data_IF_873892885387
#
_entry.id   IF_873892885387
#
_cell.length_a   1.000
_cell.length_b   1.000
_cell.length_c   1.000
_cell.angle_alpha   90.00
_cell.angle_beta   90.00
_cell.angle_gamma   90.00
#
_symmetry.space_group_name_H-M   'P 1'
#
loop_
_entity.id
_entity.type
_entity.pdbx_description
1 polymer ?
#
# COMPACT_ATOMS: atom_id res chain seq x y z
N UNK A 1 -51.66 -58.30 -16.85
CA UNK A 1 -51.85 -58.56 -15.53
C UNK A 1 -50.58 -57.71 -14.99
N UNK A 2 -50.53 -56.79 -14.46
CA UNK A 2 -49.72 -55.41 -13.50
C UNK A 2 -50.02 -55.51 -12.07
N UNK A 3 -48.66 -57.03 -11.47
CA UNK A 3 -49.17 -57.53 -10.02
C UNK A 3 -48.74 -56.19 -9.35
N UNK A 4 -49.76 -55.88 -9.15
CA UNK A 4 -49.87 -54.28 -7.69
C UNK A 4 -48.81 -55.07 -6.71
N UNK A 5 -47.80 -54.30 -6.20
CA UNK A 5 -47.04 -54.63 -4.97
C UNK A 5 -47.40 -54.28 -3.89
N UNK A 6 -47.56 -55.11 -3.03
CA UNK A 6 -48.00 -55.02 -1.31
C UNK A 6 -47.73 -53.56 -0.91
N UNK A 7 -48.67 -53.07 -0.38
CA UNK A 7 -48.13 -51.68 0.19
C UNK A 7 -47.17 -51.69 1.18
N UNK A 8 -47.32 -52.96 2.21
CA UNK A 8 -46.32 -52.84 3.44
C UNK A 8 -44.65 -52.76 2.48
N UNK A 9 -44.31 -53.07 0.91
CA UNK A 9 -43.16 -53.41 0.27
C UNK A 9 -43.01 -51.73 -0.01
N UNK A 10 -44.21 -50.76 -0.40
CA UNK A 10 -44.37 -49.96 -0.79
C UNK A 10 -43.16 -48.70 -0.23
N UNK A 11 -43.90 -48.73 1.04
CA UNK A 11 -43.33 -48.07 2.42
C UNK A 11 -42.49 -47.98 2.50
N UNK A 12 -41.58 -49.67 2.41
CA UNK A 12 -40.06 -49.47 3.18
C UNK A 12 -39.20 -49.16 1.37
N UNK A 13 -39.78 -49.64 0.45
CA UNK A 13 -38.99 -48.99 -0.84
C UNK A 13 -38.64 -47.54 -0.98
N UNK A 14 -40.24 -46.90 -0.35
CA UNK A 14 -39.95 -45.01 -0.47
C UNK A 14 -38.81 -45.06 0.90
N UNK A 15 -38.56 -45.26 1.81
CA UNK A 15 -37.84 -45.36 3.23
C UNK A 15 -36.33 -45.72 2.31
N UNK A 16 -36.23 -46.44 1.66
CA UNK A 16 -34.84 -46.84 1.34
C UNK A 16 -34.49 -45.51 0.26
N UNK A 17 -35.08 -45.31 -0.74
CA UNK A 17 -35.13 -44.50 -1.71
C UNK A 17 -34.41 -42.98 -1.29
N UNK A 18 -35.85 -42.01 -0.11
CA UNK A 18 -35.35 -41.13 0.46
C UNK A 18 -33.77 -41.22 1.62
N UNK A 19 -33.47 -42.47 1.73
CA UNK A 19 -31.94 -42.42 2.58
C UNK A 19 -31.46 -43.00 1.38
N UNK A 20 -31.31 -43.26 0.25
CA UNK A 20 -30.10 -43.56 -0.37
C UNK A 20 -30.09 -41.65 -1.66
N UNK A 21 -31.40 -41.35 -1.32
CA UNK A 21 -30.96 -39.58 -2.06
C UNK A 21 -30.56 -38.52 -0.66
N UNK A 22 -30.70 -38.95 0.56
CA UNK A 22 -30.08 -38.28 1.74
C UNK A 22 -28.43 -38.36 1.51
N UNK A 23 -27.85 -39.91 1.45
CA UNK A 23 -26.78 -40.17 1.48
C UNK A 23 -25.94 -39.62 0.25
N UNK A 24 -26.74 -39.86 -1.15
CA UNK A 24 -26.37 -38.94 -2.35
C UNK A 24 -25.98 -37.20 -2.53
N UNK A 25 -26.99 -36.77 -1.72
CA UNK A 25 -27.00 -35.48 -1.34
C UNK A 25 -25.45 -35.44 -0.48
N UNK A 26 -25.50 -36.46 0.76
CA UNK A 26 -23.95 -36.02 1.51
C UNK A 26 -22.56 -36.06 0.44
N UNK A 27 -22.94 -37.15 0.09
CA UNK A 27 -21.76 -37.65 -1.21
C UNK A 27 -21.39 -36.58 -1.82
N UNK A 28 -22.66 -35.74 -2.63
CA UNK A 28 -21.96 -34.36 -3.27
C UNK A 28 -21.81 -33.59 -2.56
N UNK A 29 -22.05 -32.98 -1.33
CA UNK A 29 -21.91 -31.90 -0.73
C UNK A 29 -20.34 -32.41 0.10
N UNK A 30 -19.69 -33.73 0.46
CA UNK A 30 -18.79 -33.93 0.61
C UNK A 30 -17.91 -33.43 -0.25
N UNK A 31 -18.30 -34.38 -1.84
CA UNK A 31 -17.13 -34.01 -3.04
C UNK A 31 -16.65 -32.66 -3.32
N UNK A 32 -17.95 -31.66 -3.11
CA UNK A 32 -17.88 -30.36 -3.11
C UNK A 32 -16.93 -29.58 -2.55
N UNK A 33 -16.75 -29.99 -1.45
CA UNK A 33 -16.16 -29.81 0.10
C UNK A 33 -14.95 -30.03 -0.27
N UNK A 34 -14.79 -31.37 -0.61
CA UNK A 34 -13.10 -31.51 -1.35
C UNK A 34 -12.33 -30.98 -2.15
N UNK A 35 -13.45 -31.01 -3.02
CA UNK A 35 -13.15 -29.92 -4.62
C UNK A 35 -12.79 -28.38 -3.95
N UNK A 36 -13.17 -27.70 -3.18
CA UNK A 36 -12.68 -26.72 -2.80
C UNK A 36 -11.54 -26.37 -1.71
N UNK A 37 -11.60 -27.78 -1.01
CA UNK A 37 -10.44 -27.94 -0.30
C UNK A 37 -8.80 -27.95 -1.40
N UNK A 38 -9.59 -28.94 -2.19
CA UNK A 38 -8.16 -28.82 -3.02
C UNK A 38 -7.37 -27.88 -3.87
N UNK A 39 -8.53 -27.06 -4.37
CA UNK A 39 -8.30 -25.77 -4.80
C UNK A 39 -7.57 -25.00 -4.27
N UNK A 40 -8.34 -24.78 -2.69
CA UNK A 40 -7.57 -24.02 -2.17
C UNK A 40 -6.01 -24.88 -1.26
N UNK A 41 -6.01 -25.88 -1.22
CA UNK A 41 -4.59 -26.28 -0.95
C UNK A 41 -3.50 -26.04 -2.36
N UNK A 42 -4.18 -25.87 -3.28
CA UNK A 42 -3.39 -25.79 -4.48
C UNK A 42 -2.78 -24.11 -4.57
N UNK A 43 -4.05 -23.54 -4.24
CA UNK A 43 -3.75 -21.83 -4.57
C UNK A 43 -3.09 -21.47 -3.20
N UNK A 44 -2.83 -21.78 -2.23
CA UNK A 44 -2.34 -21.20 -0.98
C UNK A 44 -2.06 -22.15 0.19
N UNK A 45 -1.27 -23.60 -0.10
CA UNK A 45 -0.85 -24.00 0.17
C UNK A 45 0.81 -23.74 0.83
N UNK A 46 1.48 -22.84 0.34
CA UNK A 46 2.32 -22.27 -0.05
C UNK A 46 2.54 -21.24 1.59
N UNK A 47 1.04 -20.56 1.66
CA UNK A 47 0.91 -19.79 2.69
C UNK A 47 0.64 -20.14 3.90
N UNK A 48 0.18 -21.36 4.32
CA UNK A 48 -0.33 -22.51 5.06
C UNK A 48 1.05 -22.78 5.76
N UNK A 49 1.71 -23.69 4.61
CA UNK A 49 3.05 -23.55 5.23
C UNK A 49 4.06 -23.09 5.68
N UNK A 50 3.88 -21.36 5.44
CA UNK A 50 4.82 -20.99 5.97
C UNK A 50 3.97 -20.17 7.34
N UNK A 51 3.33 -20.53 7.87
CA UNK A 51 2.13 -20.10 9.00
C UNK A 51 3.60 -20.16 10.50
N UNK A 52 3.61 -19.07 11.03
CA UNK A 52 4.34 -19.13 12.49
C UNK A 52 4.01 -20.70 13.47
N UNK A 53 3.40 -21.32 12.77
CA UNK A 53 2.80 -22.85 13.70
C UNK A 53 3.92 -23.67 13.36
N UNK A 54 4.56 -23.83 11.83
CA UNK A 54 5.13 -24.21 11.83
C UNK A 54 6.70 -24.12 11.92
N UNK A 55 6.80 -24.72 13.00
CA UNK A 55 8.57 -24.73 13.92
C UNK A 55 9.53 -24.86 12.99
N UNK A 56 9.40 -25.86 12.00
CA UNK A 56 10.40 -26.38 10.91
C UNK A 56 11.40 -25.04 10.26
N UNK A 57 10.56 -24.08 10.36
CA UNK A 57 11.01 -22.64 9.24
C UNK A 57 11.33 -20.99 10.27
N UNK A 58 10.95 -21.50 11.82
CA UNK A 58 11.49 -20.78 13.07
C UNK A 58 11.93 -20.85 13.61
N UNK A 59 12.77 -19.99 14.36
CA UNK A 59 13.68 -20.38 15.29
C UNK A 59 12.66 -20.78 16.95
N UNK A 60 13.80 -20.98 17.88
CA UNK A 60 12.98 -20.45 19.31
C UNK A 60 12.12 -19.05 19.42
N UNK A 61 12.51 -18.35 19.15
CA UNK A 61 12.27 -17.01 19.19
C UNK A 61 11.10 -16.52 18.17
N UNK A 62 10.34 -17.26 17.32
CA UNK A 62 9.58 -17.62 16.47
C UNK A 62 10.12 -16.66 15.49
N UNK A 63 11.40 -15.89 14.69
CA UNK A 63 11.98 -15.57 13.42
C UNK A 63 11.98 -16.85 12.32
N UNK A 64 11.84 -16.13 11.24
CA UNK A 64 11.74 -16.84 10.22
C UNK A 64 13.40 -16.87 9.99
N UNK A 65 13.80 -18.65 10.04
CA UNK A 65 14.78 -18.58 9.19
C UNK A 65 15.02 -19.79 8.25
N UNK A 66 14.47 -19.21 7.10
CA UNK A 66 14.59 -19.61 5.57
C UNK A 66 14.81 -18.42 4.53
N UNK A 67 15.39 -18.58 3.45
CA UNK A 67 15.57 -17.90 2.43
C UNK A 67 16.18 -16.35 2.37
N UNK A 68 16.29 -16.15 1.36
CA UNK A 68 17.83 -14.75 1.44
C UNK A 68 16.52 -13.58 0.42
N UNK A 69 17.08 -12.43 0.96
CA UNK A 69 16.36 -11.43 0.61
C UNK A 69 17.28 -10.40 -0.44
N UNK A 70 17.66 -10.45 -1.50
CA UNK A 70 18.32 -9.89 -2.24
C UNK A 70 18.01 -8.42 -2.80
N UNK A 71 18.68 -7.28 -3.05
CA UNK A 71 18.59 -6.04 -3.41
C UNK A 71 18.58 -6.55 -5.54
N UNK A 72 17.95 -5.16 -5.86
CA UNK A 72 18.19 -5.63 -7.43
C UNK A 72 19.59 -6.03 -8.12
N UNK A 73 21.00 -5.31 -7.73
CA UNK A 73 22.36 -5.73 -8.04
C UNK A 73 22.52 -7.32 -7.66
N UNK A 74 21.99 -7.88 -6.42
CA UNK A 74 22.45 -8.74 -5.75
C UNK A 74 22.67 -8.55 -4.42
N UNK A 75 23.07 -7.80 -3.96
CA UNK A 75 23.66 -7.49 -2.96
C UNK A 75 22.74 -8.12 -1.60
N UNK A 76 22.65 -8.76 -0.62
CA UNK A 76 22.33 -9.68 0.43
C UNK A 76 21.76 -8.70 1.37
N UNK A 77 20.70 -7.99 1.70
CA UNK A 77 19.63 -7.19 2.52
C UNK A 77 19.36 -8.45 4.08
N UNK A 78 18.73 -9.69 3.53
CA UNK A 78 18.59 -10.29 4.94
C UNK A 78 18.90 -12.01 4.17
N UNK A 79 19.87 -12.59 5.27
CA UNK A 79 19.66 -14.33 5.31
C UNK A 79 19.48 -14.77 6.41
N UNK A 80 20.44 -16.00 6.04
CA UNK A 80 19.94 -17.13 7.38
C UNK A 80 21.55 -17.61 7.74
N UNK A 81 21.91 -17.14 8.65
CA UNK A 81 23.44 -17.78 8.81
C UNK A 81 23.97 -18.52 10.29
N UNK A 82 24.19 -19.73 10.13
CA UNK A 82 23.98 -20.29 11.26
C UNK A 82 22.78 -20.29 12.55
N UNK A 83 22.00 -20.73 11.30
CA UNK A 83 20.22 -20.43 11.92
C UNK A 83 19.39 -19.28 12.49
N UNK A 84 20.42 -18.71 12.27
CA UNK A 84 19.50 -17.07 12.86
C UNK A 84 19.71 -15.96 11.74
N UNK A 85 19.00 -15.21 11.56
CA UNK A 85 18.15 -14.43 10.92
C UNK A 85 19.18 -12.93 11.00
N UNK A 86 20.51 -13.30 9.81
CA UNK A 86 21.66 -12.02 9.57
C UNK A 86 20.94 -10.82 8.56
N UNK A 87 21.39 -9.77 8.64
CA UNK A 87 20.74 -8.43 7.62
C UNK A 87 22.15 -7.97 7.40
N UNK A 88 22.05 -6.86 6.38
CA UNK A 88 22.72 -6.34 5.58
C UNK A 88 24.26 -5.68 6.67
N UNK A 89 25.24 -5.44 6.85
CA UNK A 89 26.10 -5.40 6.92
C UNK A 89 26.08 -3.74 7.76
N UNK A 90 25.99 -2.96 6.83
CA UNK A 90 25.95 -1.84 7.49
C UNK A 90 24.37 -0.93 8.20
N UNK A 91 24.62 -0.49 8.84
CA UNK A 91 23.29 0.08 9.81
C UNK A 91 22.41 0.99 9.22
N UNK A 92 23.32 1.88 8.34
CA UNK A 92 22.33 2.81 7.85
C UNK A 92 21.29 2.15 7.00
N UNK A 93 21.68 1.54 6.16
CA UNK A 93 21.37 0.26 5.14
C UNK A 93 20.60 -0.38 5.75
N UNK A 94 20.63 -1.11 6.77
CA UNK A 94 19.46 -1.61 7.66
C UNK A 94 18.04 -1.13 7.71
N UNK A 95 18.70 0.11 8.60
CA UNK A 95 17.54 1.04 8.89
C UNK A 95 16.34 1.54 7.54
N UNK A 96 17.54 1.64 6.66
CA UNK A 96 16.46 2.37 5.17
C UNK A 96 15.99 1.41 4.75
N UNK A 97 16.11 -0.18 4.72
CA UNK A 97 15.48 -0.96 4.24
C UNK A 97 14.49 -1.79 4.88
N UNK A 98 14.79 -1.45 6.21
CA UNK A 98 13.67 -2.10 7.00
C UNK A 98 12.26 -2.34 7.12
N UNK A 99 11.54 -1.53 6.26
CA UNK A 99 9.95 -1.47 6.10
C UNK A 99 9.63 -2.06 4.79
N UNK A 100 10.80 -2.65 3.77
CA UNK A 100 10.60 -3.09 2.85
C UNK A 100 11.43 -4.58 2.96
N UNK A 101 12.44 -5.22 3.59
CA UNK A 101 12.66 -6.03 4.20
C UNK A 101 11.75 -6.95 5.68
N UNK A 102 11.61 -6.48 6.23
CA UNK A 102 10.44 -6.63 7.30
C UNK A 102 11.70 -6.39 8.94
N UNK A 103 11.15 -6.73 9.61
CA UNK A 103 11.52 -6.91 10.86
C UNK A 103 11.75 -8.73 11.35
N UNK A 104 12.32 -8.72 12.84
CA UNK A 104 12.46 -10.55 12.98
C UNK A 104 10.91 -10.69 13.67
N UNK A 105 10.07 -9.72 13.79
CA UNK A 105 9.09 -10.29 14.87
C UNK A 105 7.41 -10.22 13.87
N UNK A 106 7.85 -9.74 12.83
CA UNK A 106 6.75 -9.20 11.92
C UNK A 106 6.32 -8.53 12.14
N UNK A 107 6.30 -7.48 12.73
CA UNK A 107 5.50 -6.48 13.62
C UNK A 107 5.46 -5.39 11.79
N UNK A 108 6.34 -5.53 11.53
CA UNK A 108 6.27 -4.75 9.79
C UNK A 108 5.44 -5.53 8.53
N UNK A 109 4.04 -5.08 8.69
CA UNK A 109 3.22 -6.55 7.50
C UNK A 109 3.39 -6.16 6.18
N UNK A 110 4.37 -5.30 5.81
CA UNK A 110 4.36 -4.84 4.59
C UNK A 110 6.07 -5.53 4.14
N UNK A 111 6.86 -5.86 5.22
CA UNK A 111 8.05 -6.63 5.05
C UNK A 111 7.95 -7.35 4.36
N UNK A 112 8.80 -8.15 3.63
CA UNK A 112 9.36 -9.32 2.90
C UNK A 112 8.96 -10.46 3.49
N UNK A 113 10.10 -10.53 5.10
CA UNK A 113 9.99 -11.80 5.61
C UNK A 113 8.80 -11.98 6.48
N UNK A 114 7.58 -10.99 6.71
CA UNK A 114 6.02 -11.09 6.57
C UNK A 114 5.32 -11.39 5.17
N UNK A 115 5.06 -11.03 4.50
CA UNK A 115 4.41 -10.55 3.59
C UNK A 115 4.88 -11.81 2.52
N UNK A 116 5.99 -11.82 2.21
CA UNK A 116 6.37 -13.28 1.47
C UNK A 116 6.99 -14.41 1.94
N UNK A 117 6.81 -14.45 3.17
CA UNK A 117 7.08 -15.92 3.85
C UNK A 117 7.00 -16.62 2.83
N UNK A 118 6.39 -17.08 2.21
CA UNK A 118 5.76 -18.32 1.19
C UNK A 118 6.60 -18.23 0.23
N UNK A 119 6.85 -17.52 -0.61
CA UNK A 119 8.12 -17.40 -1.32
C UNK A 119 9.40 -17.84 -0.56
N UNK A 120 9.72 -16.86 0.40
CA UNK A 120 10.73 -17.58 1.07
C UNK A 120 11.29 -18.99 1.53
N UNK A 121 10.39 -19.06 1.90
CA UNK A 121 10.22 -21.15 2.74
C UNK A 121 10.66 -22.17 1.72
N UNK A 122 10.11 -21.57 0.46
CA UNK A 122 9.98 -22.62 -0.74
C UNK A 122 8.73 -23.66 -0.28
N UNK A 123 7.92 -24.02 -1.29
CA UNK A 123 6.68 -24.94 -0.92
C UNK A 123 6.77 -26.30 -1.88
N UNK A 124 6.43 -27.04 -1.86
CA UNK A 124 6.87 -27.71 -2.74
C UNK A 124 5.25 -29.09 -2.46
N UNK A 125 3.97 -29.19 -3.51
CA UNK A 125 3.04 -29.87 -3.17
C UNK A 125 3.15 -31.21 -2.30
N UNK A 126 4.17 -32.02 -2.93
CA UNK A 126 4.61 -33.63 -2.22
C UNK A 126 5.23 -33.45 -1.08
N UNK A 127 5.94 -32.56 -1.21
CA UNK A 127 7.29 -32.56 0.06
C UNK A 127 7.20 -31.85 1.14
N UNK A 128 6.09 -30.43 1.12
CA UNK A 128 5.92 -29.73 1.70
C UNK A 128 6.83 -28.58 1.75
N UNK A 129 6.77 -27.51 2.94
CA UNK A 129 7.52 -26.30 3.31
C UNK A 129 9.11 -27.32 2.95
N UNK A 130 10.36 -26.55 2.53
CA UNK A 130 11.69 -26.99 2.73
C UNK A 130 12.13 -26.26 3.93
N UNK A 131 12.77 -26.91 4.68
CA UNK A 131 13.22 -26.52 5.93
C UNK A 131 14.16 -25.16 5.14
N UNK A 132 14.76 -24.68 6.88
CA UNK A 132 15.68 -23.51 6.64
C UNK A 132 16.87 -24.19 5.60
N UNK A 133 17.33 -24.86 5.73
CA UNK A 133 18.49 -24.98 4.46
C UNK A 133 18.31 -24.82 3.21
N UNK A 134 16.92 -24.73 2.86
CA UNK A 134 16.53 -24.81 1.41
C UNK A 134 15.24 -23.67 0.93
N UNK A 135 15.60 -22.49 1.62
CA UNK A 135 15.02 -21.26 1.20
C UNK A 135 15.15 -20.62 -0.12
N UNK A 136 14.28 -19.92 -0.50
CA UNK A 136 14.57 -19.45 -1.84
C UNK A 136 15.27 -17.76 -2.06
N UNK A 137 15.86 -17.74 -2.74
CA UNK A 137 15.89 -16.31 -3.37
C UNK A 137 15.33 -15.19 -3.11
N UNK A 138 15.09 -14.18 -2.92
CA UNK A 138 13.72 -13.27 -3.34
C UNK A 138 14.61 -12.41 -3.75
N UNK A 139 14.51 -11.16 -5.01
CA UNK A 139 15.10 -10.41 -5.70
C UNK A 139 14.05 -9.38 -5.45
N UNK A 140 14.10 -8.02 -4.75
CA UNK A 140 13.62 -6.67 -4.73
C UNK A 140 14.29 -5.76 -6.00
N UNK A 141 13.59 -5.36 -6.54
CA UNK A 141 13.69 -4.02 -7.44
C UNK A 141 14.61 -2.72 -6.60
N UNK A 142 14.42 -2.68 -5.46
CA UNK A 142 15.27 -2.04 -4.65
C UNK A 142 16.72 -1.92 -4.66
N UNK A 143 17.60 -0.69 -4.49
CA UNK A 143 18.67 -0.64 -4.65
C UNK A 143 19.02 -0.40 -3.45
N UNK A 144 20.31 -1.23 -2.95
CA UNK A 144 20.39 -0.71 -1.20
C UNK A 144 21.21 0.67 -1.31
N UNK A 145 21.71 1.16 -2.29
CA UNK A 145 22.49 2.82 -2.24
C UNK A 145 21.57 3.72 -2.30
N UNK A 146 20.57 3.77 -3.52
CA UNK A 146 19.57 4.94 -3.12
C UNK A 146 18.94 5.08 -1.70
N UNK A 147 18.18 3.81 -1.26
CA UNK A 147 17.58 3.72 0.40
C UNK A 147 18.75 4.10 1.13
N UNK A 148 19.67 3.85 0.87
CA UNK A 148 21.22 4.44 2.22
C UNK A 148 20.94 5.91 1.78
N UNK A 149 20.89 6.41 0.69
CA UNK A 149 20.90 8.13 0.34
C UNK A 149 19.68 8.84 0.93
N UNK A 150 18.56 8.04 0.25
CA UNK A 150 17.26 8.41 0.77
C UNK A 150 17.32 8.44 2.42
N UNK A 151 17.22 7.21 3.44
CA UNK A 151 17.83 7.46 4.85
C UNK A 151 18.47 8.63 5.37
N UNK A 152 19.46 9.13 5.05
CA UNK A 152 20.63 9.71 5.23
C UNK A 152 19.68 11.50 5.02
N UNK A 153 19.30 11.46 3.77
CA UNK A 153 18.84 13.08 3.68
C UNK A 153 17.29 12.72 4.11
N UNK A 154 16.67 12.11 4.47
CA UNK A 154 15.56 12.29 5.22
C UNK A 154 16.15 13.12 6.93
N UNK A 155 17.44 12.57 7.26
CA UNK A 155 18.26 13.61 8.46
C UNK A 155 17.63 13.57 9.55
N UNK A 156 16.50 12.13 10.50
CA UNK A 156 15.92 12.23 11.37
C UNK A 156 14.91 12.67 11.02
N UNK A 157 14.02 13.32 10.29
CA UNK A 157 12.78 13.54 10.20
C UNK A 157 11.93 12.28 9.59
N UNK A 158 10.68 12.37 10.56
CA UNK A 158 9.78 11.60 10.16
C UNK A 158 8.84 11.53 8.55
N UNK A 159 8.74 10.74 7.83
CA UNK A 159 8.64 10.89 6.49
C UNK A 159 8.86 9.73 5.58
N UNK A 160 8.58 9.61 3.99
CA UNK A 160 8.96 8.58 3.86
C UNK A 160 9.69 9.33 1.97
N UNK A 161 10.60 8.69 1.83
CA UNK A 161 11.17 8.93 -0.04
C UNK A 161 10.98 7.59 -0.43
N UNK A 162 10.42 7.77 -1.85
CA UNK A 162 10.33 6.58 -3.10
C UNK A 162 10.61 7.08 -4.47
N UNK A 163 11.35 6.21 -5.12
CA UNK A 163 11.56 6.51 -6.24
C UNK A 163 11.22 5.46 -7.44
N UNK A 164 10.34 5.29 -8.53
CA UNK A 164 10.43 4.47 -8.88
C UNK A 164 10.52 4.41 -10.52
N UNK A 165 10.70 3.64 -11.54
CA UNK A 165 11.00 3.34 -12.81
C UNK A 165 9.79 3.72 -13.08
N UNK A 166 9.24 5.28 -13.53
CA UNK A 166 7.28 4.96 -14.60
C UNK A 166 7.17 4.34 -15.90
N UNK A 167 8.31 3.90 -16.15
CA UNK A 167 8.02 2.77 -17.41
C UNK A 167 8.03 1.09 -17.35
N UNK A 168 8.93 1.00 -16.17
CA UNK A 168 8.91 -0.60 -15.38
C UNK A 168 8.06 -0.53 -14.41
N UNK A 169 7.40 0.56 -14.27
CA UNK A 169 6.71 0.17 -12.77
C UNK A 169 7.80 -0.29 -11.33
N UNK A 170 9.03 -0.46 -11.71
CA UNK A 170 10.14 -0.81 -10.60
C UNK A 170 10.35 0.04 -9.70
N UNK A 171 9.95 -0.44 -8.14
CA UNK A 171 10.42 0.72 -7.10
C UNK A 171 12.05 0.59 -7.10
N UNK A 172 12.78 1.42 -7.20
CA UNK A 172 14.07 1.38 -7.04
C UNK A 172 14.45 2.47 -5.27
N UNK A 173 13.32 2.45 -4.71
CA UNK A 173 13.85 3.01 -3.75
C UNK A 173 12.39 3.61 -2.99
N UNK A 174 11.88 2.69 -1.54
CA UNK A 174 11.08 2.71 -0.75
C UNK A 174 11.52 3.21 0.91
N UNK A 175 11.86 4.22 1.31
CA UNK A 175 12.23 4.66 2.81
C UNK A 175 11.23 4.99 3.24
N UNK A 176 11.26 4.65 4.62
CA UNK A 176 10.09 5.22 5.50
C UNK A 176 10.96 5.57 6.99
N UNK A 177 10.53 6.70 7.51
CA UNK A 177 11.00 7.18 8.84
C UNK A 177 10.22 7.51 9.69
N UNK A 178 9.76 7.40 11.39
CA UNK A 178 11.49 6.77 11.78
C UNK A 178 11.66 5.04 11.37
N UNK A 179 12.55 5.27 12.04
CA UNK A 179 13.20 3.69 11.54
C UNK A 179 13.78 3.05 12.71
N UNK A 180 14.03 1.77 12.74
CA UNK A 180 15.60 1.10 13.82
C UNK A 180 16.43 0.20 13.22
N UNK A 181 17.22 -0.41 13.46
CA UNK A 181 18.38 -1.23 13.61
C UNK A 181 17.32 -2.19 13.83
N UNK A 182 16.97 -3.23 13.06
CA UNK A 182 16.51 -4.82 13.47
C UNK A 182 17.08 -5.53 14.00
N UNK A 183 18.92 -5.71 14.04
CA UNK A 183 19.77 -5.99 15.34
C UNK A 183 20.17 -4.97 16.52
N UNK A 184 19.15 -4.34 16.73
CA UNK A 184 19.31 -3.53 18.04
C UNK A 184 18.13 -2.76 18.36
N UNK A 185 17.18 -3.48 18.00
CA UNK A 185 15.84 -2.54 18.36
C UNK A 185 15.88 -2.17 20.07
N UNK A 186 15.33 -0.59 19.68
CA UNK A 186 15.48 -0.17 21.49
C UNK A 186 14.26 -0.63 22.00
N UNK A 187 14.91 -0.79 23.55
CA UNK A 187 13.95 -1.22 24.55
C UNK A 187 12.75 -0.41 24.76
N UNK A 188 12.59 0.25 24.36
CA UNK A 188 10.93 1.45 24.60
C UNK A 188 10.50 1.82 23.61
N UNK A 189 10.75 1.48 22.22
CA UNK A 189 10.36 1.60 21.00
C UNK A 189 9.05 1.81 20.99
N UNK A 190 7.94 1.32 21.40
CA UNK A 190 6.64 1.74 21.29
C UNK A 190 6.16 2.78 22.47
N UNK A 191 6.96 3.14 23.07
CA UNK A 191 6.61 3.95 24.30
C UNK A 191 7.62 5.23 23.54
N UNK A 192 7.95 5.32 22.92
CA UNK A 192 8.97 6.85 22.91
C UNK A 192 8.74 7.09 21.49
N UNK A 193 8.42 8.66 21.76
CA UNK A 193 7.57 8.99 20.64
C UNK A 193 8.65 9.61 19.26
N UNK A 194 9.67 9.70 19.41
CA UNK A 194 10.77 9.49 17.98
C UNK A 194 10.59 8.47 17.39
N UNK A 195 9.80 6.91 17.43
CA UNK A 195 9.70 6.14 17.26
C UNK A 195 8.48 5.54 16.59
N UNK A 196 7.65 6.50 16.82
CA UNK A 196 5.92 6.85 16.78
C UNK A 196 5.76 6.56 15.42
N UNK A 197 5.06 5.16 14.89
CA UNK A 197 4.97 4.85 13.79
C UNK A 197 5.70 4.28 13.29
N UNK A 198 7.03 3.51 14.02
CA UNK A 198 8.30 2.88 13.34
C UNK A 198 8.13 1.74 12.37
N UNK A 199 6.83 1.02 13.11
CA UNK A 199 6.67 -0.02 12.10
C UNK A 199 5.75 0.28 10.50
N UNK A 200 5.57 1.51 10.68
CA UNK A 200 5.00 1.80 9.75
C UNK A 200 5.61 1.74 7.88
N UNK A 201 5.00 1.14 7.11
CA UNK A 201 5.45 1.41 5.99
C UNK A 201 4.88 2.36 5.24
N UNK A 202 5.45 4.49 5.74
CA UNK A 202 4.79 5.45 5.31
C UNK A 202 4.33 5.56 3.80
N UNK A 203 5.40 4.57 3.04
CA UNK A 203 4.93 4.76 1.12
C UNK A 203 3.62 4.03 0.83
N UNK A 204 3.56 2.70 1.13
CA UNK A 204 2.57 2.08 1.40
C UNK A 204 1.15 2.40 2.06
N UNK A 205 1.25 1.98 3.71
CA UNK A 205 -0.03 2.49 4.14
C UNK A 205 -0.36 3.87 4.85
N UNK A 206 0.30 4.59 4.28
CA UNK A 206 0.10 6.36 5.29
C UNK A 206 -0.73 6.86 3.84
N UNK A 207 -1.60 8.16 4.43
CA UNK A 207 -2.16 9.03 3.94
C UNK A 207 -1.15 10.36 3.84
N UNK A 208 -1.16 11.49 3.67
CA UNK A 208 -0.89 12.98 4.01
C UNK A 208 -1.69 13.91 3.44
N UNK A 209 -1.74 15.01 3.84
CA UNK A 209 -1.82 16.42 3.51
C UNK A 209 -1.01 16.80 2.52
N UNK A 210 -1.50 16.39 0.92
CA UNK A 210 -0.79 16.97 -0.46
C UNK A 210 -0.01 18.32 -0.01
N UNK A 211 -1.00 19.30 0.38
CA UNK A 211 -0.52 20.58 0.44
C UNK A 211 -0.18 20.87 -1.04
N UNK A 212 0.45 21.83 -1.01
CA UNK A 212 0.85 22.65 -2.86
C UNK A 212 1.12 21.71 -3.84
N UNK A 213 1.26 20.44 -3.90
CA UNK A 213 1.40 19.34 -5.11
C UNK A 213 0.23 19.16 -5.69
N UNK A 214 -0.64 19.04 -4.34
CA UNK A 214 -2.10 18.70 -5.37
C UNK A 214 -2.69 19.90 -6.23
N UNK A 215 -2.00 21.16 -6.67
CA UNK A 215 -2.09 22.04 -7.49
C UNK A 215 -1.83 21.86 -8.90
N UNK A 216 -1.64 20.17 -8.73
CA UNK A 216 -1.19 19.83 -10.17
C UNK A 216 -2.47 19.05 -10.66
N UNK A 217 -2.94 18.61 -10.08
CA UNK A 217 -4.59 18.23 -10.27
C UNK A 217 -5.65 18.78 -10.51
N UNK A 218 -5.50 20.57 -9.75
CA UNK A 218 -6.26 21.61 -10.04
C UNK A 218 -5.89 22.74 -11.17
N UNK A 219 -4.20 22.32 -11.31
CA UNK A 219 -4.10 22.92 -12.99
C UNK A 219 -4.39 22.34 -14.09
N UNK A 220 -4.60 20.72 -13.77
CA UNK A 220 -5.30 19.86 -15.02
C UNK A 220 -6.11 20.22 -15.26
N UNK A 221 -7.52 20.07 -13.72
CA UNK A 221 -8.96 20.80 -14.07
C UNK A 221 -9.08 21.77 -15.14
N UNK A 222 -8.20 22.72 -14.27
CA UNK A 222 -8.28 24.18 -15.19
C UNK A 222 -8.03 24.31 -16.57
N UNK A 223 -7.05 23.94 -17.09
CA UNK A 223 -6.80 23.94 -18.60
C UNK A 223 -7.79 23.01 -19.47
N UNK A 224 -8.27 21.87 -18.40
CA UNK A 224 -8.98 21.08 -19.17
C UNK A 224 -11.28 21.65 -19.47
N UNK A 225 -11.03 22.80 -18.01
CA UNK A 225 -12.22 23.25 -18.13
C UNK A 225 -12.57 24.75 -17.92
N UNK A 226 -11.21 25.29 -18.18
CA UNK A 226 -12.08 26.79 -18.27
C UNK A 226 -11.23 27.77 -19.51
N UNK A 227 -12.02 28.10 -20.69
CA UNK A 227 -11.75 27.93 -21.49
C UNK A 227 -10.55 29.06 -22.04
N UNK A 228 -9.52 30.07 -21.06
CA UNK A 228 -9.50 30.88 -20.83
C UNK A 228 -8.21 30.90 -20.24
N UNK A 229 -8.05 29.84 -19.47
CA UNK A 229 -7.07 29.63 -18.12
C UNK A 229 -5.66 29.76 -18.95
N UNK A 230 -5.36 29.96 -19.98
CA UNK A 230 -4.16 30.12 -20.49
C UNK A 230 -3.51 31.41 -20.85
N UNK A 231 -4.83 32.17 -20.68
CA UNK A 231 -4.61 33.98 -21.41
C UNK A 231 -4.69 34.73 -20.36
N UNK A 232 -5.92 34.81 -19.20
CA UNK A 232 -6.39 35.22 -18.11
C UNK A 232 -5.27 35.58 -17.53
N UNK A 233 -5.00 36.49 -16.17
CA UNK A 233 -4.85 36.71 -15.26
C UNK A 233 -5.48 36.30 -13.84
N UNK A 234 -5.11 35.98 -13.05
CA UNK A 234 -5.29 36.22 -11.45
C UNK A 234 -4.54 37.11 -10.45
N UNK A 235 -4.98 38.00 -9.47
CA UNK A 235 -4.32 38.82 -8.60
C UNK A 235 -4.30 38.75 -7.49
N UNK A 236 -2.82 38.37 -6.96
CA UNK A 236 -2.33 37.76 -5.52
C UNK A 236 -1.76 38.84 -5.11
N UNK A 237 -2.84 39.78 -3.65
CA UNK A 237 -2.24 40.45 -2.48
C UNK A 237 -1.87 40.23 -1.40
N UNK A 238 -1.24 38.90 -1.23
CA UNK A 238 -1.18 38.22 -0.35
C UNK A 238 -1.73 37.01 0.40
N UNK A 239 -3.03 37.18 -0.26
CA UNK A 239 -4.36 36.88 0.46
C UNK A 239 -5.55 36.49 -0.80
N UNK A 240 -6.25 35.92 -0.39
CA UNK A 240 -7.67 36.07 -1.08
C UNK A 240 -9.28 36.14 -0.26
N UNK A 241 -9.70 36.63 -0.07
CA UNK A 241 -11.26 36.16 0.29
C UNK A 241 -11.87 35.34 -0.66
N UNK A 242 -12.27 33.78 0.00
CA UNK A 242 -13.47 33.23 -0.84
C UNK A 242 -14.40 32.56 0.01
N UNK A 243 -15.63 33.16 -0.46
CA UNK A 243 -16.50 32.77 0.87
C UNK A 243 -16.48 33.79 1.87
N UNK A 244 -16.71 32.77 3.52
CA UNK A 244 -16.01 33.22 4.63
C UNK A 244 -14.84 33.15 4.71
N UNK A 245 -13.45 32.46 4.64
CA UNK A 245 -12.77 32.53 4.38
C UNK A 245 -11.44 33.10 4.00
N UNK A 246 -10.55 33.80 4.12
CA UNK A 246 -9.39 34.02 3.53
C UNK A 246 -8.17 33.39 3.80
N UNK A 247 -8.16 32.80 2.41
CA UNK A 247 -6.94 32.27 2.14
C UNK A 247 -5.75 32.80 1.88
N UNK A 248 -4.34 32.92 2.39
CA UNK A 248 -3.49 33.17 2.81
C UNK A 248 -2.48 33.03 1.76
N UNK A 249 -1.25 33.20 1.11
CA UNK A 249 -0.20 32.93 0.65
C UNK A 249 1.31 33.47 0.65
N UNK A 250 1.70 32.44 0.32
CA UNK A 250 3.61 32.84 1.06
C UNK A 250 3.96 34.63 0.89
N UNK A 251 3.20 35.46 -0.22
CA UNK A 251 3.71 36.19 -1.02
C UNK A 251 2.98 37.02 -1.32
N UNK A 252 2.88 38.71 -1.93
CA UNK A 252 2.30 39.25 -2.84
C UNK A 252 2.74 38.79 -3.97
N UNK A 253 2.25 38.66 -4.93
CA UNK A 253 2.71 37.91 -6.50
C UNK A 253 1.99 38.80 -7.45
N UNK A 254 1.13 39.40 -7.31
CA UNK A 254 0.52 40.40 -7.92
C UNK A 254 -0.26 39.99 -9.10
N UNK A 255 -0.68 40.59 -10.18
CA UNK A 255 -1.19 40.11 -11.08
C UNK A 255 -0.45 39.04 -12.14
N UNK A 256 -0.64 38.03 -12.58
CA UNK A 256 -0.09 36.68 -12.85
C UNK A 256 -1.17 35.87 -13.55
N UNK A 257 -0.47 35.58 -14.66
CA UNK A 257 -0.64 33.85 -15.78
C UNK A 257 -0.92 32.94 -14.81
N UNK A 258 -1.88 31.69 -15.39
CA UNK A 258 -2.12 30.45 -14.75
C UNK A 258 -0.45 30.04 -14.45
N UNK A 259 0.54 30.00 -15.07
CA UNK A 259 1.68 29.47 -15.25
C UNK A 259 2.49 30.12 -14.00
N UNK A 260 2.74 31.23 -14.41
CA UNK A 260 3.71 31.98 -13.38
C UNK A 260 2.44 31.58 -11.75
N UNK A 261 1.38 31.29 -11.67
CA UNK A 261 0.78 31.16 -10.66
C UNK A 261 1.04 29.64 -9.94
N UNK A 262 1.25 29.03 -10.93
CA UNK A 262 1.63 27.71 -10.24
C UNK A 262 3.29 27.77 -10.44
N UNK A 263 4.23 28.39 -10.96
CA UNK A 263 5.95 28.34 -10.78
C UNK A 263 5.78 28.70 -9.02
N UNK A 264 4.99 30.23 -8.97
CA UNK A 264 4.96 30.78 -7.58
C UNK A 264 4.47 30.07 -6.25
N UNK A 265 3.40 28.88 -6.42
CA UNK A 265 2.56 27.36 -5.78
C UNK A 265 1.59 29.28 -5.16
N UNK A 266 1.12 29.88 -5.83
CA UNK A 266 0.26 31.07 -5.44
C UNK A 266 -0.84 30.72 -4.98
N UNK A 267 -1.24 30.29 -3.70
CA UNK A 267 -2.47 30.57 -3.38
C UNK A 267 -3.78 30.63 -3.24
N UNK A 268 -3.53 32.18 -3.38
CA UNK A 268 -4.72 32.81 -3.79
C UNK A 268 -5.28 32.63 -5.11
N UNK A 269 -4.37 32.32 -6.21
CA UNK A 269 -4.69 32.40 -7.84
C UNK A 269 -5.73 30.77 -7.61
N UNK A 270 -4.94 29.52 -7.15
CA UNK A 270 -5.29 28.29 -6.87
C UNK A 270 -7.01 28.48 -6.40
N UNK A 271 -7.03 28.90 -5.07
CA UNK A 271 -8.29 29.34 -4.62
C UNK A 271 -9.50 29.80 -5.07
N UNK A 272 -8.91 30.63 -6.42
CA UNK A 272 -9.90 31.36 -7.12
C UNK A 272 -10.29 30.46 -8.02
N UNK A 273 -9.36 29.42 -8.75
CA UNK A 273 -9.68 28.30 -10.00
C UNK A 273 -10.60 27.40 -9.14
N UNK A 274 -9.95 26.80 -7.74
CA UNK A 274 -10.64 25.71 -7.58
C UNK A 274 -12.11 26.48 -7.11
N UNK A 275 -12.61 27.48 -6.59
CA UNK A 275 -14.05 28.32 -6.64
C UNK A 275 -14.84 28.11 -7.44
N UNK A 276 -14.10 28.89 -8.72
CA UNK A 276 -14.85 28.54 -10.18
C UNK A 276 -14.88 27.29 -10.82
N UNK A 277 -14.20 26.53 -10.94
CA UNK A 277 -14.23 25.01 -10.91
C UNK A 277 -15.04 24.32 -10.33
N UNK A 278 -15.43 24.17 -9.47
CA UNK A 278 -16.36 24.12 -8.27
C UNK A 278 -16.41 22.08 -7.63
N UNK A 279 -16.77 21.65 -6.61
CA UNK A 279 -16.52 20.66 -6.12
C UNK A 279 -16.71 19.52 -6.97
N UNK A 280 -17.55 19.46 -8.04
CA UNK A 280 -17.90 18.25 -8.75
C UNK A 280 -16.83 17.93 -9.54
N UNK A 281 -16.38 19.11 -10.09
CA UNK A 281 -15.00 19.15 -11.05
C UNK A 281 -14.00 18.53 -10.15
N UNK A 282 -13.77 19.07 -9.44
CA UNK A 282 -12.50 19.02 -8.45
C UNK A 282 -12.73 17.27 -7.93
N UNK A 283 -13.53 17.15 -7.46
CA UNK A 283 -13.95 15.41 -7.44
C UNK A 283 -13.50 14.55 -8.47
N UNK A 284 -14.16 14.67 -9.31
CA UNK A 284 -14.28 14.18 -10.88
C UNK A 284 -12.09 14.19 -11.00
N UNK A 285 -11.78 15.18 -11.29
CA UNK A 285 -10.39 14.88 -11.48
C UNK A 285 -9.14 14.32 -10.60
N UNK A 286 -9.94 14.54 -9.05
CA UNK A 286 -8.81 13.58 -8.11
C UNK A 286 -9.19 12.24 -7.94
N UNK A 287 -10.41 11.98 -8.53
CA UNK A 287 -10.93 10.41 -8.86
C UNK A 287 -10.60 9.89 -10.15
N UNK A 288 -10.13 10.99 -10.90
CA UNK A 288 -9.58 10.31 -12.29
C UNK A 288 -8.05 10.08 -12.40
N UNK A 289 -7.22 11.16 -11.57
CA UNK A 289 -5.87 10.80 -11.04
C UNK A 289 -5.54 10.15 -10.13
N UNK A 290 -6.96 8.95 -9.56
CA UNK A 290 -6.28 7.84 -8.96
C UNK A 290 -6.35 8.16 -7.51
N UNK A 291 -6.44 9.50 -7.38
CA UNK A 291 -5.82 9.59 -5.69
C UNK A 291 -6.70 9.03 -4.54
N UNK A 292 -8.12 8.79 -4.84
CA UNK A 292 -9.08 8.14 -4.17
C UNK A 292 -8.93 6.51 -3.95
N UNK A 293 -8.42 6.27 -4.44
CA UNK A 293 -8.11 4.25 -5.22
C UNK A 293 -7.00 3.97 -3.97
N UNK A 294 -6.87 2.73 -3.82
CA UNK A 294 -6.53 1.80 -3.70
C UNK A 294 -5.52 0.94 -4.42
N UNK A 295 -4.08 0.83 -4.51
CA UNK A 295 -3.31 0.65 -5.70
C UNK A 295 -2.74 -1.17 -4.58
N UNK A 296 -2.22 -1.85 -5.42
CA UNK A 296 -1.37 -2.96 -5.16
C UNK A 296 0.18 -3.30 -5.59
N UNK A 297 1.27 -3.18 -4.82
CA UNK A 297 2.77 -3.38 -5.21
C UNK A 297 2.49 -4.91 -4.48
N UNK A 298 2.78 -5.81 -5.28
CA UNK A 298 2.98 -7.12 -5.50
C UNK A 298 2.39 -7.82 -4.25
N UNK A 299 0.70 -7.55 -4.51
CA UNK A 299 -0.20 -7.77 -3.66
C UNK A 299 -0.32 -7.63 -2.28
N UNK A 300 0.34 -6.05 -2.25
CA UNK A 300 0.41 -5.62 -0.84
C UNK A 300 -0.58 -4.04 -0.67
N UNK A 301 -1.66 -4.08 -0.54
CA UNK A 301 -2.33 -2.80 -0.84
C UNK A 301 -1.55 -1.34 -0.34
N UNK A 302 -1.84 -0.66 -0.61
CA UNK A 302 -1.91 0.99 -0.55
C UNK A 302 -2.95 1.25 0.17
N UNK A 303 -2.53 2.25 1.18
CA UNK A 303 -4.01 3.29 1.37
C UNK A 303 -4.30 3.91 0.68
N UNK A 304 -5.57 4.22 0.53
CA UNK A 304 -6.30 5.43 -0.52
C UNK A 304 -6.37 6.75 0.49
N UNK A 305 -6.54 7.51 -1.00
CA UNK A 305 -6.64 8.90 -0.49
C UNK A 305 -7.99 9.17 0.17
N UNK A 306 -8.54 10.16 0.99
CA UNK A 306 -9.66 11.16 1.27
C UNK A 306 -9.83 12.02 0.82
N UNK A 307 -10.94 12.60 1.25
CA UNK A 307 -11.44 14.12 0.38
C UNK A 307 -12.44 14.21 1.15
N UNK A 308 -12.79 15.42 1.32
CA UNK A 308 -14.51 15.73 1.54
C UNK A 308 -14.76 16.51 0.57
N UNK A 309 -15.88 16.34 -0.27
CA UNK A 309 -16.69 17.26 -1.34
C UNK A 309 -17.59 17.74 -0.71
N UNK A 310 -18.50 16.67 0.15
CA UNK A 310 -20.09 17.01 0.31
C UNK A 310 -20.15 17.86 1.10
N UNK A 311 -20.87 18.99 0.79
CA UNK A 311 -21.53 20.06 1.55
C UNK A 311 -19.93 20.95 2.21
N UNK A 312 -19.17 20.72 1.24
CA UNK A 312 -17.77 22.01 0.89
C UNK A 312 -18.34 23.16 1.02
N UNK A 313 -17.82 24.55 1.27
CA UNK A 313 -17.79 25.48 1.50
C UNK A 313 -16.97 26.51 0.58
N UNK A 314 -17.44 27.24 -0.22
CA UNK A 314 -16.77 28.40 -0.69
C UNK A 314 -15.20 28.02 -0.61
N UNK A 315 -14.67 28.87 0.67
CA UNK A 315 -13.58 28.55 1.10
C UNK A 315 -13.40 27.78 1.74
N UNK A 316 -13.93 26.24 1.77
CA UNK A 316 -12.91 25.52 2.21
C UNK A 316 -12.60 24.12 0.54
N UNK A 317 -13.12 24.94 -0.35
CA UNK A 317 -13.11 24.35 -1.52
C UNK A 317 -11.87 25.22 -1.88
N UNK A 318 -11.88 26.47 -1.57
CA UNK A 318 -10.43 26.98 -1.92
C UNK A 318 -9.29 26.48 -1.25
N UNK A 319 -9.42 26.12 0.10
CA UNK A 319 -8.11 25.30 0.36
C UNK A 319 -7.83 23.56 0.06
N UNK A 320 -9.42 23.15 0.04
CA UNK A 320 -8.81 21.78 -0.55
C UNK A 320 -8.28 21.75 -1.90
N UNK A 321 -8.73 22.84 -2.83
CA UNK A 321 -7.99 23.13 -4.37
C UNK A 321 -6.38 23.73 -4.41
N UNK A 322 -5.99 23.94 -3.33
CA UNK A 322 -4.45 24.37 -2.72
C UNK A 322 -3.92 22.33 -2.21
N UNK A 323 -4.61 22.04 -1.76
CA UNK A 323 -4.15 20.88 -1.33
C UNK A 323 -4.24 20.82 0.36
N UNK A 324 -4.60 21.63 1.11
CA UNK A 324 -4.93 21.54 2.07
C UNK A 324 -6.72 21.63 3.02
N UNK A 325 -7.23 21.91 3.69
CA UNK A 325 -8.54 21.02 4.44
C UNK A 325 -8.62 19.69 4.99
N UNK A 326 -9.21 18.86 4.14
CA UNK A 326 -9.61 17.39 4.98
C UNK A 326 -8.78 16.73 3.45
N UNK A 327 -8.04 17.39 2.93
CA UNK A 327 -7.50 16.25 1.14
C UNK A 327 -6.27 15.59 2.10
N UNK A 328 -6.02 14.02 1.95
CA UNK A 328 -5.39 13.09 2.72
C UNK A 328 -4.93 12.31 1.28
N UNK A 329 -3.83 12.30 0.75
CA UNK A 329 -3.40 11.53 -0.52
C UNK A 329 -2.12 9.97 -0.07
N UNK A 330 -2.29 8.95 -0.34
CA UNK A 330 -1.48 7.65 -0.38
C UNK A 330 -0.08 8.26 -1.49
N UNK A 331 1.41 8.11 -0.92
CA UNK A 331 2.44 9.04 -1.78
C UNK A 331 2.29 7.47 -2.53
N UNK A 332 2.23 6.98 -2.88
CA UNK A 332 2.36 5.38 -3.89
C UNK A 332 1.40 6.38 -4.89
N UNK A 333 -0.27 6.43 -4.74
CA UNK A 333 -0.86 7.12 -5.37
C UNK A 333 -0.44 8.54 -6.11
N UNK A 334 -0.01 8.95 -5.57
CA UNK A 334 0.58 10.50 -6.03
C UNK A 334 1.37 10.31 -6.97
N UNK A 335 2.33 9.43 -6.75
CA UNK A 335 3.49 9.08 -7.21
C UNK A 335 3.51 8.50 -8.88
N UNK A 336 2.06 7.98 -8.76
CA UNK A 336 1.76 6.73 -9.99
C UNK A 336 1.03 8.63 -10.68
N UNK A 337 0.79 8.97 -10.47
CA UNK A 337 0.02 10.26 -10.64
C UNK A 337 0.76 11.54 -11.41
N UNK A 338 2.35 11.14 -11.11
CA UNK A 338 2.81 12.01 -11.52
C UNK A 338 3.86 11.52 -12.74
N UNK A 339 3.73 10.09 -12.36
CA UNK A 339 4.62 9.29 -13.62
C UNK A 339 3.78 8.95 -14.87
N UNK A 340 2.54 9.42 -14.49
CA UNK A 340 1.63 8.67 -15.92
C UNK A 340 1.45 10.07 -16.85
#
# INVERSE_FOLDING_TARGET
>A
HRQRMPLKRRTVMRKIEKRAVICMALAILLAAGMSVFLIRYFAEGGKWASSAFNRHLYDSDGVLISGTVLDRDGDVLSSVENGHRAYYENETVRKATLHAVGDLYGKIGTGVLNAFADKLTGFDLVNGAFGAERGSNLYLTLDARYNYEAYRALGGHAGTVAVYNYKTGEILCMVSAPSYDPLNVPKNLEENDRYKGAYLNRFLSSAFVPGSVFKTVTLTAALENLPDAETRTWNCTGSVQIGDETITCSGVHGEQTLKEAFAHSCNAAFAQIAEELGADTLRRYTEKAGLTSAYSVDGLPTAKGTFNWDSITAGQLGWAGVGQYHDQVNPCAFLLWMGG
#
